data_IF_314173286802
#
_entry.id   IF_314173286802
#
_cell.length_a   1.000
_cell.length_b   1.000
_cell.length_c   1.000
_cell.angle_alpha   90.00
_cell.angle_beta   90.00
_cell.angle_gamma   90.00
#
_symmetry.space_group_name_H-M   'P 1'
#
loop_
_entity.id
_entity.type
_entity.pdbx_description
1 polymer ?
#
# COMPACT_ATOMS: atom_id res chain seq x y z
N UNK A 1 59.43 31.73 -76.46
CA UNK A 1 59.75 32.18 -74.81
C UNK A 1 58.47 31.95 -74.15
N UNK A 2 58.83 30.88 -72.91
CA UNK A 2 57.01 30.14 -72.28
C UNK A 2 57.25 30.81 -70.85
N UNK A 3 56.42 31.35 -70.99
CA UNK A 3 55.45 32.07 -69.71
C UNK A 3 55.43 31.14 -68.47
N UNK A 4 55.41 30.41 -67.31
CA UNK A 4 55.55 29.64 -66.67
C UNK A 4 53.62 30.10 -65.94
N UNK A 5 53.00 29.82 -65.52
CA UNK A 5 51.58 29.50 -65.76
C UNK A 5 51.81 29.85 -63.96
N UNK A 6 50.53 31.19 -63.31
CA UNK A 6 50.56 31.10 -62.31
C UNK A 6 49.83 30.06 -61.42
N UNK A 7 50.16 29.22 -60.67
CA UNK A 7 50.07 28.56 -59.53
C UNK A 7 49.05 29.42 -58.29
N UNK A 8 47.50 29.09 -58.85
CA UNK A 8 46.70 29.54 -57.86
C UNK A 8 46.88 28.72 -56.67
N UNK A 9 47.21 29.51 -55.69
CA UNK A 9 46.73 29.36 -54.05
C UNK A 9 45.71 28.78 -53.72
N UNK A 10 45.52 27.27 -52.94
CA UNK A 10 44.41 27.48 -52.41
C UNK A 10 44.31 28.01 -50.95
N UNK A 11 43.38 29.28 -50.98
CA UNK A 11 43.25 29.55 -49.92
C UNK A 11 42.12 28.89 -49.49
N UNK A 12 42.00 27.73 -49.31
CA UNK A 12 40.78 26.94 -48.35
C UNK A 12 41.02 27.47 -46.98
N UNK A 13 40.08 27.53 -46.61
CA UNK A 13 39.62 28.27 -45.21
C UNK A 13 39.78 26.68 -44.50
N UNK A 14 40.64 26.13 -44.46
CA UNK A 14 41.15 24.70 -43.45
C UNK A 14 40.45 25.34 -41.78
N UNK A 15 38.93 25.15 -41.68
CA UNK A 15 38.63 25.59 -40.38
C UNK A 15 39.17 24.72 -39.64
N UNK A 16 39.95 25.20 -38.51
CA UNK A 16 41.04 24.07 -37.79
C UNK A 16 40.00 22.76 -37.15
N UNK A 17 40.61 21.59 -37.19
CA UNK A 17 40.21 20.46 -37.25
C UNK A 17 39.77 20.39 -35.24
N UNK A 18 40.37 20.86 -34.67
CA UNK A 18 40.52 21.26 -33.35
C UNK A 18 39.32 21.96 -32.56
N UNK A 19 38.92 23.22 -33.77
CA UNK A 19 37.98 23.76 -33.30
C UNK A 19 36.62 23.21 -33.72
N UNK A 20 36.44 22.53 -35.20
CA UNK A 20 35.73 21.42 -35.15
C UNK A 20 35.14 19.90 -34.26
N UNK A 21 36.10 19.67 -33.61
CA UNK A 21 36.35 18.72 -32.56
C UNK A 21 35.43 19.04 -31.00
N UNK A 22 36.12 20.23 -30.95
CA UNK A 22 35.46 21.33 -29.79
C UNK A 22 33.77 21.33 -29.90
N UNK A 23 33.54 22.02 -31.23
CA UNK A 23 32.34 22.42 -31.51
C UNK A 23 31.06 20.85 -31.41
N UNK A 24 31.72 19.97 -31.71
CA UNK A 24 31.05 18.87 -32.28
C UNK A 24 30.65 18.13 -30.27
N UNK A 25 32.27 18.42 -29.70
CA UNK A 25 31.73 18.06 -28.20
C UNK A 25 30.50 18.80 -27.55
N UNK A 26 30.93 19.86 -27.76
CA UNK A 26 29.77 21.10 -26.65
C UNK A 26 28.60 20.49 -27.62
N UNK A 27 28.62 20.47 -29.15
CA UNK A 27 26.97 20.00 -28.96
C UNK A 27 26.38 18.35 -28.78
N UNK A 28 27.47 17.48 -28.77
CA UNK A 28 26.69 16.37 -27.72
C UNK A 28 26.69 16.58 -26.20
N UNK A 29 27.48 17.44 -25.34
CA UNK A 29 27.12 17.31 -24.10
C UNK A 29 25.81 17.88 -24.26
N UNK A 30 25.16 19.02 -25.39
CA UNK A 30 24.06 19.52 -25.20
C UNK A 30 23.30 18.22 -25.05
N UNK A 31 23.42 17.93 -26.08
CA UNK A 31 22.35 16.55 -26.71
C UNK A 31 22.17 15.93 -24.92
N UNK A 32 23.31 15.21 -24.63
CA UNK A 32 22.84 14.70 -23.84
C UNK A 32 22.49 15.03 -22.14
N UNK A 33 22.65 16.68 -22.27
CA UNK A 33 22.22 17.53 -21.10
C UNK A 33 20.56 17.64 -21.00
N UNK A 34 19.98 17.99 -22.26
CA UNK A 34 18.50 17.76 -22.80
C UNK A 34 17.74 16.17 -22.85
N UNK A 35 18.48 15.24 -22.85
CA UNK A 35 17.74 13.84 -22.43
C UNK A 35 18.07 13.86 -21.56
N UNK A 36 19.13 13.45 -20.51
CA UNK A 36 19.24 13.92 -18.99
C UNK A 36 17.85 14.61 -18.47
N UNK A 37 17.65 15.89 -18.65
CA UNK A 37 16.72 16.85 -18.22
C UNK A 37 15.27 16.44 -18.54
N UNK A 38 14.73 15.97 -19.82
CA UNK A 38 14.08 15.09 -20.00
C UNK A 38 13.58 13.69 -19.53
N UNK A 39 14.64 13.12 -19.35
CA UNK A 39 14.62 12.16 -18.31
C UNK A 39 13.72 12.04 -17.09
N UNK A 40 14.59 13.35 -15.89
CA UNK A 40 14.78 13.56 -14.83
C UNK A 40 12.79 14.04 -14.65
N UNK A 41 12.96 14.71 -15.62
CA UNK A 41 11.22 15.02 -15.39
C UNK A 41 9.91 13.96 -15.86
N UNK A 42 10.25 12.96 -16.89
CA UNK A 42 9.55 12.20 -16.98
C UNK A 42 9.39 11.24 -15.56
N UNK A 43 10.93 11.09 -14.77
CA UNK A 43 10.94 10.56 -13.73
C UNK A 43 9.90 11.02 -12.31
N UNK A 44 10.22 12.32 -12.25
CA UNK A 44 9.41 13.55 -11.46
C UNK A 44 7.98 13.19 -11.45
N UNK A 45 7.92 13.21 -12.87
CA UNK A 45 6.19 13.19 -13.34
C UNK A 45 5.66 11.24 -12.79
N UNK A 46 6.24 10.02 -12.95
CA UNK A 46 6.09 9.12 -12.59
C UNK A 46 5.93 9.27 -10.91
N UNK A 47 6.77 9.03 -10.58
CA UNK A 47 6.53 9.50 -8.56
C UNK A 47 5.81 10.55 -8.36
N UNK A 48 5.37 11.51 -8.90
CA UNK A 48 3.94 12.26 -8.07
C UNK A 48 3.13 11.68 -9.14
N UNK A 49 2.43 10.64 -9.52
CA UNK A 49 1.63 10.01 -9.87
C UNK A 49 1.07 8.66 -9.24
N UNK A 50 2.44 7.80 -8.95
CA UNK A 50 2.63 7.13 -7.35
C UNK A 50 2.28 7.08 -6.55
N UNK A 51 2.79 8.67 -5.82
CA UNK A 51 2.16 9.49 -4.81
C UNK A 51 0.79 9.52 -5.18
N UNK A 52 0.50 10.25 -5.56
CA UNK A 52 -1.50 10.60 -5.61
C UNK A 52 -2.32 8.79 -5.49
N UNK A 53 -1.62 8.06 -6.74
CA UNK A 53 -2.59 6.86 -6.34
C UNK A 53 -2.34 6.19 -4.83
N UNK A 54 -0.91 6.52 -4.50
CA UNK A 54 -0.88 5.73 -3.09
C UNK A 54 -1.84 6.65 -2.01
N UNK A 55 -1.81 8.13 -2.26
CA UNK A 55 -2.65 8.70 -1.04
C UNK A 55 -3.79 8.32 -1.74
N UNK A 56 -4.60 8.45 -2.66
CA UNK A 56 -6.19 7.74 -3.14
C UNK A 56 -6.26 6.37 -2.69
N UNK A 57 -5.69 5.46 -2.68
CA UNK A 57 -5.58 4.39 -1.75
C UNK A 57 -6.01 3.90 -0.47
N UNK A 58 -4.93 5.30 0.08
CA UNK A 58 -4.46 5.65 1.79
C UNK A 58 -6.21 6.32 2.23
N UNK A 59 -6.78 6.77 1.79
CA UNK A 59 -8.02 7.71 1.83
C UNK A 59 -8.66 6.51 1.46
N UNK A 60 -9.11 5.81 0.76
CA UNK A 60 -10.10 4.85 0.41
C UNK A 60 -9.98 3.41 1.69
N UNK A 61 -8.82 3.23 2.09
CA UNK A 61 -8.84 2.51 3.04
C UNK A 61 -8.79 3.02 4.69
N UNK A 62 -9.10 4.57 4.85
CA UNK A 62 -9.29 4.87 6.04
C UNK A 62 -10.78 5.39 6.14
N UNK A 63 -11.10 5.06 5.01
CA UNK A 63 -12.93 5.74 4.81
C UNK A 63 -13.39 4.12 5.18
N UNK A 64 -13.10 2.64 4.74
CA UNK A 64 -13.35 1.77 4.84
C UNK A 64 -13.23 1.56 6.27
N UNK A 65 -12.22 1.34 6.85
CA UNK A 65 -11.93 1.14 7.94
C UNK A 65 -12.72 1.90 8.75
N UNK A 66 -13.04 2.78 8.65
CA UNK A 66 -13.95 3.67 9.37
C UNK A 66 -15.45 3.04 9.53
N UNK A 67 -15.95 2.83 8.19
CA UNK A 67 -16.52 2.41 7.41
C UNK A 67 -17.27 0.96 8.53
N UNK A 68 -16.20 0.06 8.65
CA UNK A 68 -16.06 -1.33 9.54
C UNK A 68 -16.01 -1.18 10.51
N UNK A 69 -15.74 -0.11 11.38
CA UNK A 69 -15.40 0.41 12.70
C UNK A 69 -16.93 0.32 13.15
N UNK A 70 -17.74 1.64 12.33
CA UNK A 70 -18.99 1.95 12.53
C UNK A 70 -20.03 0.41 12.82
N UNK A 71 -20.12 -0.50 11.81
CA UNK A 71 -20.61 -1.56 11.29
C UNK A 71 -20.55 -2.25 12.75
N UNK A 72 -19.27 -2.66 13.13
CA UNK A 72 -18.27 -3.14 14.35
C UNK A 72 -19.05 -3.33 15.42
N UNK A 73 -19.67 -1.43 15.88
CA UNK A 73 -19.80 -0.94 16.99
C UNK A 73 -20.65 -1.66 17.84
N UNK A 74 -21.19 -1.78 18.80
CA UNK A 74 -22.08 -2.46 19.77
C UNK A 74 -23.32 -1.70 19.23
N UNK A 75 -23.23 -0.58 19.16
CA UNK A 75 -24.90 0.23 18.71
C UNK A 75 -25.11 -0.18 17.36
N UNK A 76 -24.32 -0.06 16.58
CA UNK A 76 -24.76 -0.80 14.97
C UNK A 76 -25.28 -1.79 14.93
N UNK A 77 -24.57 -2.70 15.70
CA UNK A 77 -25.01 -4.03 15.66
C UNK A 77 -26.20 -4.29 16.42
N UNK A 78 -26.55 -3.34 17.34
CA UNK A 78 -27.86 -3.42 18.40
C UNK A 78 -29.08 -3.06 17.67
N UNK A 79 -28.22 -1.42 16.75
CA UNK A 79 -29.97 -1.08 16.13
C UNK A 79 -30.32 -2.05 14.91
N UNK A 80 -29.05 -2.68 14.47
CA UNK A 80 -29.78 -3.67 12.99
C UNK A 80 -30.32 -5.34 13.54
N UNK A 81 -30.11 -5.57 14.88
CA UNK A 81 -30.75 -6.85 16.04
C UNK A 81 -32.24 -6.23 15.76
N UNK A 82 -32.20 -4.91 16.32
CA UNK A 82 -33.76 -4.55 16.83
C UNK A 82 -34.83 -4.29 15.50
N UNK A 83 -33.57 -3.78 13.93
CA UNK A 83 -34.53 -3.87 12.91
C UNK A 83 -34.97 -5.13 12.14
N UNK A 84 -34.75 -5.81 12.52
CA UNK A 84 -34.81 -7.26 12.10
C UNK A 84 -35.65 -7.99 13.13
N UNK A 85 -35.90 -7.38 14.02
CA UNK A 85 -36.61 -8.15 15.12
C UNK A 85 -36.03 -8.99 16.12
N UNK A 86 -34.66 -9.20 15.68
CA UNK A 86 -33.79 -10.02 16.84
C UNK A 86 -33.82 -9.45 18.00
N UNK A 87 -34.17 -10.31 19.16
CA UNK A 87 -33.84 -9.85 20.60
C UNK A 87 -32.62 -11.16 21.01
N UNK A 88 -31.55 -10.86 20.77
CA UNK A 88 -30.49 -11.03 21.47
C UNK A 88 -30.09 -10.62 23.00
N UNK A 89 -30.22 -11.26 23.76
CA UNK A 89 -29.46 -10.80 25.27
C UNK A 89 -28.51 -11.70 25.85
N UNK A 90 -27.58 -11.03 26.25
CA UNK A 90 -26.16 -11.73 26.89
C UNK A 90 -26.36 -12.75 27.56
N UNK A 91 -26.19 -14.23 27.18
CA UNK A 91 -26.18 -15.35 27.77
C UNK A 91 -25.86 -14.89 29.37
N UNK A 92 -26.67 -15.89 30.20
CA UNK A 92 -26.30 -15.89 31.72
C UNK A 92 -25.12 -16.74 32.03
N UNK A 93 -24.65 -16.68 33.26
CA UNK A 93 -23.52 -17.44 33.73
C UNK A 93 -23.49 -19.09 33.09
N UNK A 94 -24.70 -19.16 33.68
CA UNK A 94 -25.45 -20.85 33.68
C UNK A 94 -25.69 -21.27 32.17
N UNK A 95 -25.60 -20.24 31.70
CA UNK A 95 -26.09 -20.71 29.49
C UNK A 95 -24.58 -21.01 29.37
N UNK A 96 -23.31 -20.14 30.02
CA UNK A 96 -22.31 -20.57 29.48
C UNK A 96 -21.21 -21.97 29.30
N UNK A 97 -21.05 -22.74 28.47
CA UNK A 97 -20.37 -24.13 28.68
C UNK A 97 -18.87 -23.78 28.41
N UNK A 98 -18.26 -23.58 29.27
CA UNK A 98 -16.56 -23.29 29.22
C UNK A 98 -16.07 -25.03 28.52
N UNK A 99 -15.12 -25.26 27.61
CA UNK A 99 -14.82 -26.63 26.86
C UNK A 99 -12.93 -25.85 26.91
N UNK A 100 -13.03 -26.97 28.55
CA UNK A 100 -11.04 -26.89 28.72
C UNK A 100 -10.76 -27.96 27.39
N UNK A 101 -9.79 -27.11 27.43
CA UNK A 101 -8.89 -27.82 25.80
C UNK A 101 -7.84 -29.23 26.29
N UNK A 102 -8.28 -29.92 27.38
CA UNK A 102 -7.58 -30.79 27.55
C UNK A 102 -8.46 -31.78 27.25
N UNK A 103 -9.97 -31.25 26.47
CA UNK A 103 -10.91 -32.69 25.94
C UNK A 103 -11.29 -32.58 24.34
N UNK A 104 -10.67 -32.11 23.50
CA UNK A 104 -10.48 -32.22 21.74
C UNK A 104 -10.68 -33.99 21.43
N UNK A 105 -10.97 -34.50 22.42
CA UNK A 105 -11.04 -35.80 21.94
C UNK A 105 -12.19 -36.56 22.30
N UNK A 106 -12.77 -36.61 21.52
CA UNK A 106 -14.24 -37.95 21.84
C UNK A 106 -15.37 -37.23 23.20
N UNK A 107 -16.18 -36.59 22.42
CA UNK A 107 -17.82 -36.90 22.54
C UNK A 107 -17.97 -36.26 23.84
N UNK A 108 -19.38 -35.26 23.66
CA UNK A 108 -19.87 -34.39 23.97
C UNK A 108 -20.94 -33.83 23.36
N UNK A 109 -21.89 -34.52 23.63
CA UNK A 109 -23.34 -34.25 23.36
C UNK A 109 -24.57 -35.45 24.02
N UNK A 110 -23.90 -35.96 25.64
CA UNK A 110 -24.86 -36.59 26.18
C UNK A 110 -25.82 -35.72 26.97
N UNK A 111 -27.37 -35.30 26.73
CA UNK A 111 -27.79 -34.88 27.34
C UNK A 111 -27.68 -35.23 28.68
N UNK A 112 -26.77 -34.77 29.99
CA UNK A 112 -27.52 -35.47 31.20
C UNK A 112 -28.01 -34.17 32.38
N UNK A 113 -29.32 -33.96 31.99
CA UNK A 113 -30.17 -33.02 32.85
C UNK A 113 -30.29 -33.19 34.31
N UNK A 114 -29.44 -34.45 35.06
CA UNK A 114 -29.90 -34.40 36.54
C UNK A 114 -28.72 -33.88 37.38
N UNK A 115 -27.56 -33.03 37.33
CA UNK A 115 -26.44 -32.74 37.76
C UNK A 115 -26.22 -31.36 38.53
N UNK A 116 -27.22 -31.09 38.16
CA UNK A 116 -27.56 -29.33 38.76
C UNK A 116 -27.42 -29.10 40.18
N UNK A 117 -27.67 -30.45 40.81
CA UNK A 117 -27.17 -30.28 42.15
C UNK A 117 -26.42 -30.71 43.08
N UNK A 118 -25.03 -30.54 42.50
CA UNK A 118 -23.72 -31.05 43.20
C UNK A 118 -22.93 -30.60 43.19
N UNK A 119 -22.64 -29.93 42.74
CA UNK A 119 -20.91 -28.68 42.31
C UNK A 119 -21.21 -27.59 42.60
N UNK A 120 -20.68 -27.15 43.72
CA UNK A 120 -20.24 -26.15 44.63
C UNK A 120 -19.46 -25.54 43.21
N UNK A 121 -19.34 -24.39 42.93
CA UNK A 121 -18.71 -23.48 42.22
C UNK A 121 -18.02 -23.07 42.64
N UNK A 122 -16.77 -23.19 42.54
CA UNK A 122 -15.52 -22.76 44.15
C UNK A 122 -15.32 -21.11 43.03
N UNK A 123 -15.21 -20.46 44.12
CA UNK A 123 -15.45 -18.51 43.99
C UNK A 123 -14.37 -18.30 43.42
N UNK A 124 -14.16 -17.94 42.06
CA UNK A 124 -12.86 -17.23 40.97
C UNK A 124 -12.99 -15.87 41.29
N UNK A 125 -11.89 -15.34 42.00
CA UNK A 125 -11.45 -13.87 42.46
C UNK A 125 -10.86 -13.66 41.74
N UNK A 126 -11.84 -12.55 40.50
CA UNK A 126 -11.30 -11.20 39.80
C UNK A 126 -10.38 -10.61 40.79
N UNK A 127 -8.74 -10.45 40.67
CA UNK A 127 -8.37 -9.37 41.16
C UNK A 127 -8.46 -8.17 40.37
N UNK A 128 -8.74 -6.81 40.61
CA UNK A 128 -8.76 -5.62 39.73
C UNK A 128 -7.65 -5.02 39.46
#
# INVERSE_FOLDING_TARGET
MARPNRKKRPQGLGFPLPLAAAVVAVAALAVVYVCLHARTEGLGREIKELENRRDKLRQRLLKEQTAWAQMQSPASIECALRERGLVMTWPAAEQIVLVSARGVGRGLVARDRRSAAAAGYARVVMND
#
